data_IF_236761084193
#
_entry.id   IF_236761084193
#
_cell.length_a   1.000
_cell.length_b   1.000
_cell.length_c   1.000
_cell.angle_alpha   90.00
_cell.angle_beta   90.00
_cell.angle_gamma   90.00
#
_symmetry.space_group_name_H-M   'P 1'
#
loop_
_entity.id
_entity.type
_entity.pdbx_description
1 polymer ?
#
# COMPACT_ATOMS: atom_id res chain seq x y z
N UNK A 1 -19.68 30.53 10.73
CA UNK A 1 -18.07 29.33 11.42
C UNK A 1 -17.74 28.75 10.03
N UNK A 2 -16.80 28.83 9.33
CA UNK A 2 -16.41 27.70 8.92
C UNK A 2 -15.50 26.69 9.39
N UNK A 3 -16.12 25.65 9.61
CA UNK A 3 -15.39 23.96 9.85
C UNK A 3 -13.61 23.95 9.19
N UNK A 4 -12.77 23.86 9.92
CA UNK A 4 -11.90 23.40 8.99
C UNK A 4 -11.31 21.93 8.72
N UNK A 5 -11.64 22.36 7.11
CA UNK A 5 -11.66 21.09 6.31
C UNK A 5 -10.69 20.15 6.65
N UNK A 6 -10.68 19.34 7.30
CA UNK A 6 -9.64 18.71 7.77
C UNK A 6 -9.14 17.64 7.35
N UNK A 7 -9.32 17.88 5.92
CA UNK A 7 -8.98 16.66 4.42
C UNK A 7 -8.15 17.51 3.31
N UNK A 8 -6.96 17.58 3.89
CA UNK A 8 -5.76 17.27 2.32
C UNK A 8 -4.38 16.46 2.77
N UNK A 9 -4.26 16.58 4.02
CA UNK A 9 -3.05 16.21 4.75
C UNK A 9 -2.34 14.89 4.47
N UNK A 10 -3.05 13.94 5.29
CA UNK A 10 -3.51 12.29 4.64
C UNK A 10 -3.19 11.43 3.86
N UNK A 11 -4.41 12.51 3.00
CA UNK A 11 -4.17 11.75 1.81
C UNK A 11 -2.79 12.00 0.50
N UNK A 12 -1.98 13.47 0.93
CA UNK A 12 -0.76 13.82 0.50
C UNK A 12 0.11 12.69 0.92
N UNK A 13 0.46 12.64 1.66
CA UNK A 13 1.21 11.79 2.73
C UNK A 13 1.31 10.55 1.95
N UNK A 14 0.15 9.33 1.88
CA UNK A 14 0.27 8.51 1.40
C UNK A 14 0.16 8.56 -0.24
N UNK A 15 -0.40 9.39 -0.79
CA UNK A 15 0.11 9.56 -3.03
C UNK A 15 1.64 9.65 -2.72
N UNK A 16 2.61 10.82 -1.69
CA UNK A 16 3.79 10.79 -2.05
C UNK A 16 4.57 9.18 -1.28
N UNK A 17 4.29 8.71 -0.25
CA UNK A 17 4.98 7.67 -0.38
C UNK A 17 4.24 6.19 -1.42
N UNK A 18 3.56 6.40 -1.72
CA UNK A 18 3.15 5.62 -3.03
C UNK A 18 3.90 5.70 -4.29
N UNK A 19 4.30 7.19 -4.70
CA UNK A 19 5.41 7.54 -5.40
C UNK A 19 6.35 6.94 -5.43
N UNK A 20 6.89 7.04 -3.70
CA UNK A 20 8.42 7.05 -3.67
C UNK A 20 8.40 5.11 -3.61
N UNK A 21 7.39 4.17 -3.39
CA UNK A 21 7.41 3.08 -3.59
C UNK A 21 7.75 2.81 -5.40
N UNK A 22 6.70 3.28 -5.79
CA UNK A 22 6.96 3.08 -7.25
C UNK A 22 7.92 3.59 -7.52
N UNK A 23 9.14 4.52 -7.43
CA UNK A 23 10.41 4.86 -8.05
C UNK A 23 10.96 3.92 -7.75
N UNK A 24 10.94 2.84 -6.43
CA UNK A 24 11.47 1.91 -6.54
C UNK A 24 11.53 0.69 -6.83
N UNK A 25 10.10 0.40 -7.09
CA UNK A 25 9.47 -1.17 -7.55
C UNK A 25 9.67 -0.85 -9.28
N UNK A 26 9.44 0.40 -10.04
CA UNK A 26 9.63 0.66 -11.50
C UNK A 26 10.97 -0.52 -11.89
N UNK A 27 12.28 0.17 -11.56
CA UNK A 27 13.70 -0.14 -12.01
C UNK A 27 13.88 -1.69 -11.97
N UNK A 28 12.96 -2.10 -10.22
CA UNK A 28 12.63 -3.86 -10.28
C UNK A 28 12.66 -4.49 -11.34
N UNK A 29 10.92 -3.65 -11.70
CA UNK A 29 10.16 -4.35 -13.02
C UNK A 29 10.65 -4.68 -13.87
N UNK A 30 11.30 -3.77 -14.57
CA UNK A 30 12.08 -3.26 -15.74
C UNK A 30 13.43 -4.23 -15.84
N UNK A 31 14.26 -4.27 -14.89
CA UNK A 31 15.17 -5.59 -14.63
C UNK A 31 14.68 -6.75 -14.88
N UNK A 32 13.30 -7.04 -14.19
CA UNK A 32 12.89 -8.60 -14.46
C UNK A 32 12.44 -8.72 -15.58
N UNK A 33 11.66 -8.07 -15.84
CA UNK A 33 10.99 -7.97 -17.46
C UNK A 33 12.11 -8.56 -18.54
N UNK A 34 13.43 -7.36 -18.67
CA UNK A 34 14.36 -7.32 -18.98
C UNK A 34 15.17 -9.08 -19.61
N UNK A 35 15.20 -9.26 -18.05
CA UNK A 35 15.77 -10.67 -17.64
C UNK A 35 15.05 -11.30 -18.29
N UNK A 36 13.67 -11.57 -18.31
CA UNK A 36 13.13 -12.46 -18.51
C UNK A 36 12.73 -12.96 -20.03
N UNK A 37 12.80 -11.73 -20.55
CA UNK A 37 13.10 -11.41 -22.15
C UNK A 37 14.58 -11.92 -22.12
N UNK A 38 15.17 -12.23 -22.26
CA UNK A 38 16.71 -12.94 -22.49
C UNK A 38 16.88 -14.50 -21.78
N UNK A 39 15.74 -14.60 -21.10
CA UNK A 39 15.71 -16.35 -20.87
C UNK A 39 14.55 -17.15 -21.71
N UNK A 40 13.45 -16.26 -22.46
CA UNK A 40 12.77 -16.43 -23.35
C UNK A 40 13.42 -16.66 -24.47
N UNK A 41 14.42 -15.55 -24.76
CA UNK A 41 15.07 -15.71 -25.89
C UNK A 41 15.93 -16.20 -26.55
N UNK A 42 16.79 -16.96 -25.92
CA UNK A 42 17.90 -17.43 -26.07
C UNK A 42 18.03 -18.60 -25.22
N UNK A 43 17.62 -19.22 -24.13
CA UNK A 43 17.40 -20.44 -23.32
C UNK A 43 16.09 -21.40 -23.10
N UNK A 44 16.14 -21.96 -24.16
CA UNK A 44 14.39 -22.65 -24.06
C UNK A 44 14.25 -23.57 -22.77
N UNK A 45 16.03 -23.96 -22.57
CA UNK A 45 15.80 -25.17 -21.62
C UNK A 45 15.68 -24.37 -19.85
N UNK A 46 15.79 -22.97 -19.84
CA UNK A 46 15.25 -22.38 -18.46
C UNK A 46 14.24 -21.92 -18.06
N UNK A 47 13.04 -22.49 -18.83
CA UNK A 47 11.72 -22.25 -18.34
C UNK A 47 11.29 -22.08 -17.15
N UNK A 48 12.02 -22.64 -15.94
CA UNK A 48 11.77 -22.31 -14.92
C UNK A 48 11.98 -20.70 -14.29
N UNK A 49 13.68 -20.07 -14.59
CA UNK A 49 13.90 -18.97 -14.73
C UNK A 49 13.26 -18.16 -15.35
N UNK A 50 12.27 -18.42 -16.30
CA UNK A 50 11.54 -17.59 -17.06
C UNK A 50 10.75 -17.28 -16.67
N UNK A 51 9.53 -18.42 -16.20
CA UNK A 51 8.40 -18.67 -14.95
C UNK A 51 8.78 -17.52 -14.26
N UNK A 52 9.42 -17.53 -12.93
CA UNK A 52 9.83 -17.16 -11.92
C UNK A 52 10.42 -15.03 -12.04
N UNK A 53 11.14 -14.86 -13.15
CA UNK A 53 11.64 -13.99 -13.25
C UNK A 53 9.68 -13.04 -14.08
N UNK A 54 8.88 -13.65 -14.75
CA UNK A 54 7.81 -13.24 -15.18
C UNK A 54 7.15 -12.93 -14.23
N UNK A 55 6.56 -13.60 -13.17
CA UNK A 55 5.84 -13.70 -11.98
C UNK A 55 6.46 -12.57 -10.55
N UNK A 56 7.99 -13.07 -10.33
CA UNK A 56 8.25 -12.04 -9.46
C UNK A 56 8.64 -10.13 -10.37
N UNK A 57 8.49 -10.10 -11.94
CA UNK A 57 8.11 -8.64 -12.59
C UNK A 57 7.01 -8.73 -12.21
N UNK A 58 6.34 -9.23 -12.18
CA UNK A 58 4.35 -9.50 -12.35
C UNK A 58 4.11 -8.45 -10.96
N UNK A 59 4.36 -9.01 -9.62
CA UNK A 59 4.81 -8.66 -8.14
C UNK A 59 5.16 -7.35 -8.49
N UNK A 60 6.21 -7.30 -9.05
CA UNK A 60 6.60 -5.60 -8.96
C UNK A 60 5.88 -4.52 -9.29
N UNK A 61 5.72 -5.14 -10.59
CA UNK A 61 4.63 -4.49 -11.53
C UNK A 61 2.99 -3.76 -10.75
N UNK A 62 3.10 -5.12 -10.35
CA UNK A 62 1.42 -4.62 -8.95
C UNK A 62 1.49 -3.53 -8.42
N UNK A 63 2.61 -3.98 -7.50
CA UNK A 63 3.15 -2.52 -6.73
C UNK A 63 3.09 -1.24 -7.19
N UNK A 64 3.59 -1.16 -8.56
CA UNK A 64 3.32 0.08 -9.46
C UNK A 64 2.42 0.34 -10.05
N UNK A 65 1.24 -0.48 -10.33
CA UNK A 65 0.07 -0.71 -10.61
C UNK A 65 -0.84 0.04 -9.71
N UNK A 66 -0.37 -0.37 -8.20
CA UNK A 66 -1.14 -0.19 -7.56
C UNK A 66 -1.06 1.70 -7.07
N UNK A 67 -0.11 1.94 -6.67
CA UNK A 67 0.47 3.33 -6.34
C UNK A 67 -0.36 4.29 -7.93
N UNK A 68 0.21 4.10 -8.97
CA UNK A 68 -0.74 4.77 -9.85
C UNK A 68 -2.07 4.92 -9.53
N UNK A 69 -2.97 3.88 -9.23
CA UNK A 69 -4.23 4.04 -9.05
C UNK A 69 -4.37 4.58 -7.94
N UNK A 70 -3.96 4.80 -6.73
CA UNK A 70 -3.94 5.42 -5.78
C UNK A 70 -3.18 7.15 -5.76
N UNK A 71 -3.10 7.54 -7.26
CA UNK A 71 -2.59 8.88 -7.79
C UNK A 71 -3.77 9.64 -8.08
N UNK A 72 -4.39 8.44 -9.02
CA UNK A 72 -5.53 9.16 -9.80
C UNK A 72 -6.98 8.85 -8.59
N UNK A 73 -7.09 7.78 -8.42
CA UNK A 73 -7.90 7.69 -7.52
C UNK A 73 -8.32 8.88 -6.01
N UNK A 74 -9.46 9.10 -5.96
CA UNK A 74 -10.21 10.09 -4.90
C UNK A 74 -10.73 9.18 -4.10
N UNK A 75 -9.73 8.72 -3.18
CA UNK A 75 -9.72 6.95 -1.93
C UNK A 75 -9.97 7.71 -0.77
N UNK A 76 -11.03 6.73 -0.51
CA UNK A 76 -11.68 6.59 0.87
C UNK A 76 -10.71 6.27 1.80
N UNK A 77 -10.56 6.72 3.27
CA UNK A 77 -9.62 5.76 4.17
C UNK A 77 -9.29 4.38 4.08
N UNK A 78 -10.88 3.48 4.58
CA UNK A 78 -10.95 1.93 4.19
C UNK A 78 -10.37 1.76 2.80
N UNK A 79 -10.29 2.55 1.85
CA UNK A 79 -9.92 1.86 0.36
C UNK A 79 -8.47 2.13 0.77
N UNK A 80 -7.83 3.19 1.29
CA UNK A 80 -6.57 3.80 1.12
C UNK A 80 -5.55 2.56 1.97
N UNK A 81 -6.09 2.26 3.21
CA UNK A 81 -5.57 1.23 3.84
C UNK A 81 -5.69 -0.25 3.01
N UNK A 82 -6.75 -0.70 2.28
CA UNK A 82 -6.88 -1.80 1.54
C UNK A 82 -5.55 -1.77 0.40
N UNK A 83 -5.16 -0.96 -0.49
CA UNK A 83 -4.28 -0.69 -1.28
C UNK A 83 -3.09 -0.86 -0.70
N UNK A 84 -2.70 0.16 0.51
CA UNK A 84 -1.16 -0.12 1.32
C UNK A 84 -1.48 -1.43 1.45
N UNK A 85 -2.28 -2.05 2.02
CA UNK A 85 -1.95 -3.82 2.37
C UNK A 85 -1.96 -4.36 1.57
N UNK A 86 -2.25 -4.69 0.60
CA UNK A 86 -2.11 -4.98 -0.88
C UNK A 86 -0.56 -4.67 -1.33
N UNK A 87 0.04 -3.66 -1.32
CA UNK A 87 1.19 -3.25 -1.66
C UNK A 87 1.90 -3.80 -0.81
N UNK A 88 2.19 -3.75 0.74
CA UNK A 88 2.88 -4.89 1.72
C UNK A 88 3.10 -6.10 1.56
N UNK A 89 1.86 -6.81 0.97
CA UNK A 89 1.90 -8.13 1.08
C UNK A 89 2.33 -8.30 -0.21
N UNK A 90 2.26 -7.67 -1.78
CA UNK A 90 3.44 -8.37 -2.69
C UNK A 90 4.65 -7.84 -2.12
N UNK A 91 5.39 -6.93 -1.38
CA UNK A 91 6.48 -6.65 -0.98
C UNK A 91 6.92 -7.39 -0.08
N UNK A 92 6.53 -8.27 0.50
CA UNK A 92 6.67 -9.09 1.24
C UNK A 92 6.68 -10.73 0.66
N UNK A 93 6.11 -10.61 -0.25
CA UNK A 93 5.94 -11.95 -1.04
C UNK A 93 7.35 -11.39 -1.99
N UNK A 94 7.96 -10.16 -2.40
CA UNK A 94 9.54 -10.34 -2.94
C UNK A 94 10.23 -10.52 -2.24
N UNK A 95 10.62 -10.12 -1.07
CA UNK A 95 10.61 -10.38 0.02
C UNK A 95 11.75 -11.78 0.30
N UNK A 96 10.46 -12.48 0.57
CA UNK A 96 10.62 -13.75 1.08
C UNK A 96 11.16 -14.90 -0.04
N UNK A 97 10.73 -13.90 -1.22
CA UNK A 97 11.19 -14.97 -3.04
C UNK A 97 13.00 -14.70 -3.18
N UNK A 98 13.24 -12.82 -2.55
CA UNK A 98 14.44 -13.10 -3.05
C UNK A 98 15.35 -13.32 -2.04
N UNK A 99 15.30 -13.40 -0.64
CA UNK A 99 15.56 -14.14 0.86
C UNK A 99 15.69 -15.85 0.04
N UNK A 100 14.67 -16.33 -0.86
CA UNK A 100 15.06 -17.56 -0.14
C UNK A 100 15.89 -17.89 -1.95
N UNK A 101 15.81 -17.14 -2.72
CA UNK A 101 16.56 -17.96 -4.21
C UNK A 101 18.21 -17.28 -3.59
N UNK A 102 18.66 -16.17 -2.93
CA UNK A 102 20.14 -16.05 -3.24
C UNK A 102 20.24 -16.05 -1.87
N UNK A 103 20.57 -17.18 -1.06
CA UNK A 103 21.60 -17.65 0.30
C UNK A 103 20.77 -16.47 1.19
N UNK A 104 20.82 -17.24 2.56
CA UNK A 104 20.31 -16.60 3.80
C UNK A 104 21.57 -15.67 3.97
N UNK A 105 22.19 -14.61 3.48
CA UNK A 105 22.60 -13.63 3.56
C UNK A 105 22.22 -12.46 4.58
N UNK A 106 23.10 -12.44 5.86
CA UNK A 106 22.00 -11.87 6.95
C UNK A 106 22.38 -10.42 6.43
N UNK A 107 22.89 -9.86 5.96
CA UNK A 107 23.31 -8.38 5.70
C UNK A 107 21.91 -8.12 5.01
N UNK A 108 22.24 -9.04 3.94
CA UNK A 108 20.89 -8.99 2.67
C UNK A 108 19.55 -9.02 3.11
N UNK A 109 19.20 -9.60 4.23
CA UNK A 109 18.03 -10.23 5.16
C UNK A 109 17.92 -8.65 5.73
N UNK A 110 18.78 -8.36 6.37
CA UNK A 110 18.55 -6.98 7.16
C UNK A 110 17.84 -5.96 6.17
N UNK A 111 18.99 -5.58 5.22
CA UNK A 111 18.59 -4.44 4.56
C UNK A 111 17.09 -4.54 3.72
N UNK A 112 16.48 -6.02 3.24
CA UNK A 112 15.71 -5.99 2.61
C UNK A 112 14.63 -5.73 3.31
N UNK A 113 15.00 -6.44 4.32
CA UNK A 113 13.65 -6.24 5.64
C UNK A 113 13.40 -5.08 6.05
N UNK A 114 14.09 -3.83 6.34
CA UNK A 114 14.26 -3.03 6.84
C UNK A 114 13.69 -2.05 5.61
N UNK A 115 14.22 -2.27 4.08
CA UNK A 115 13.44 -1.96 2.76
C UNK A 115 11.64 -1.78 2.78
N UNK A 116 11.47 -2.94 3.39
CA UNK A 116 10.25 -3.83 3.31
C UNK A 116 9.03 -2.98 4.44
N UNK A 117 9.88 -2.38 5.62
CA UNK A 117 9.00 -2.62 7.12
C UNK A 117 9.26 -0.78 6.52
N UNK A 118 9.70 -0.05 6.26
CA UNK A 118 10.18 1.46 5.61
C UNK A 118 9.38 2.17 5.09
N UNK A 119 9.23 1.31 3.57
CA UNK A 119 9.20 1.43 2.42
C UNK A 119 7.48 1.15 2.94
N UNK A 120 7.03 -0.23 3.10
CA UNK A 120 5.75 -0.35 2.84
C UNK A 120 4.58 -1.00 3.96
N UNK A 121 5.55 -1.17 5.39
CA UNK A 121 4.70 -1.21 6.32
C UNK A 121 4.57 -0.03 7.20
N UNK A 122 5.62 1.40 6.91
CA UNK A 122 5.17 2.08 7.56
C UNK A 122 4.04 2.87 7.19
N UNK A 123 3.64 3.45 6.33
CA UNK A 123 2.45 3.70 5.07
C UNK A 123 1.14 3.12 5.24
N UNK A 124 1.21 1.57 5.57
CA UNK A 124 0.29 1.38 6.17
C UNK A 124 -0.42 1.01 7.51
N UNK A 125 0.60 1.16 8.53
CA UNK A 125 0.21 1.47 10.06
C UNK A 125 -0.03 3.41 9.75
N UNK A 126 0.27 4.33 9.09
CA UNK A 126 -0.09 5.61 9.02
C UNK A 126 -1.75 5.11 8.26
N UNK A 127 -1.84 4.91 7.05
CA UNK A 127 -3.04 4.00 6.69
C UNK A 127 -4.39 3.60 7.96
N UNK A 128 -3.59 2.62 8.59
CA UNK A 128 -3.85 1.45 8.98
C UNK A 128 -5.30 2.81 10.64
N UNK A 129 -4.06 3.31 11.16
CA UNK A 129 -4.39 4.60 12.57
C UNK A 129 -5.59 5.70 11.48
N UNK A 130 -5.16 6.40 10.42
CA UNK A 130 -6.19 7.17 10.01
C UNK A 130 -7.28 6.64 9.52
N UNK A 131 -7.24 4.94 9.23
CA UNK A 131 -8.91 4.60 9.09
C UNK A 131 -9.62 4.44 10.46
N UNK A 132 -8.98 3.87 11.30
CA UNK A 132 -9.09 3.94 12.87
C UNK A 132 -10.01 5.30 13.48
N UNK A 133 -9.62 6.56 13.26
CA UNK A 133 -9.95 7.61 13.72
C UNK A 133 -11.16 8.33 12.79
N UNK A 134 -10.82 8.09 11.29
CA UNK A 134 -12.35 8.16 10.40
C UNK A 134 -13.36 7.41 10.99
N UNK A 135 -13.25 6.35 11.69
CA UNK A 135 -14.49 5.29 11.88
C UNK A 135 -14.93 5.65 13.44
N UNK A 136 -14.37 6.15 14.30
CA UNK A 136 -14.20 6.80 15.30
C UNK A 136 -15.04 8.18 15.48
N UNK A 137 -14.91 8.64 14.61
CA UNK A 137 -15.63 10.24 14.12
C UNK A 137 -16.83 9.81 13.83
N UNK A 138 -17.04 9.24 12.76
CA UNK A 138 -18.35 8.34 12.24
C UNK A 138 -18.88 7.94 13.34
N UNK A 139 -18.97 7.05 14.26
CA UNK A 139 -19.95 6.70 15.85
C UNK A 139 -19.41 8.02 16.31
N UNK A 140 -18.96 8.71 16.62
CA UNK A 140 -19.08 9.97 17.17
C UNK A 140 -20.46 10.88 16.63
N UNK A 141 -20.37 11.39 15.90
CA UNK A 141 -21.28 12.05 15.35
C UNK A 141 -22.75 11.17 15.37
N UNK A 142 -22.64 10.02 14.68
CA UNK A 142 -24.18 9.48 14.97
C UNK A 142 -24.40 8.91 16.22
N UNK A 143 -23.78 9.03 17.69
CA UNK A 143 -23.90 9.40 18.98
C UNK A 143 -24.89 10.55 19.51
N UNK A 144 -23.99 11.38 18.74
CA UNK A 144 -24.58 12.98 19.05
C UNK A 144 -25.43 13.79 18.45
N UNK A 145 -26.11 12.97 17.18
CA UNK A 145 -27.19 13.21 16.21
C UNK A 145 -28.46 12.44 16.98
N UNK A 146 -28.29 11.50 18.03
CA UNK A 146 -29.19 10.21 18.34
C UNK A 146 -29.25 11.14 19.77
N UNK A 147 -28.49 12.24 20.37
CA UNK A 147 -28.78 12.68 21.74
C UNK A 147 -29.32 14.38 21.50
N UNK A 148 -29.42 14.50 20.19
CA UNK A 148 -30.10 16.09 19.95
C UNK A 148 -31.52 16.12 19.79
N UNK A 149 -32.08 14.25 19.62
CA UNK A 149 -33.56 14.88 19.21
C UNK A 149 -34.54 14.63 20.51
N UNK A 150 -33.67 14.21 21.68
CA UNK A 150 -34.45 13.76 22.48
C UNK A 150 -34.14 15.17 23.86
N UNK A 151 -34.18 16.39 23.68
CA UNK A 151 -33.98 17.75 24.21
C UNK A 151 -35.06 18.43 23.69
N UNK A 152 -36.11 18.79 23.99
CA UNK A 152 -37.12 19.73 23.81
C UNK A 152 -38.21 18.86 23.12
N UNK A 153 -39.30 18.68 23.83
CA UNK A 153 -40.40 19.71 24.27
C UNK A 153 -41.81 19.05 25.11
N UNK A 154 -41.25 20.01 26.17
CA UNK A 154 -42.50 19.88 27.43
C UNK A 154 -43.86 20.55 26.98
N UNK A 155 -44.70 19.82 26.51
CA UNK A 155 -46.09 21.09 26.21
C UNK A 155 -46.35 21.70 27.87
N UNK A 156 -46.05 22.66 27.82
CA UNK A 156 -47.31 23.52 29.09
C UNK A 156 -48.30 23.37 29.00
N UNK A 157 -48.88 22.90 29.92
CA UNK A 157 -50.01 23.87 30.43
C UNK A 157 -51.23 24.30 29.46
#
# INVERSE_FOLDING_TARGET
MTHPSNRPLGQAILRTAGIVQALVALPCTLYLAGSAYNYFSHRFDLWYYFTTRVLAGSVTGGIVFVAAVQQRAATTSRQAFVLEAVKASLATAIFVWVNTEFSWDLKRLIVTGLAVVVLFYAPLGYAWATSKEAEREGRLSLQGEGRAVDVKTPLLG
#
